data_IF_597946459562
#
_entry.id   IF_597946459562
#
_cell.length_a   1.000
_cell.length_b   1.000
_cell.length_c   1.000
_cell.angle_alpha   90.00
_cell.angle_beta   90.00
_cell.angle_gamma   90.00
#
_symmetry.space_group_name_H-M   'P 1'
#
loop_
_entity.id
_entity.type
_entity.pdbx_description
1 polymer ?
#
# COMPACT_ATOMS: atom_id res chain seq x y z
N UNK A 1 17.57 -5.82 -16.35
CA UNK A 1 18.53 -5.13 -15.07
C UNK A 1 20.05 -5.92 -14.72
N UNK A 2 21.04 -5.35 -14.60
CA UNK A 2 22.19 -6.51 -14.62
C UNK A 2 22.38 -6.05 -12.58
N UNK A 3 22.86 -7.18 -12.44
CA UNK A 3 23.83 -7.40 -11.03
C UNK A 3 22.70 -6.89 -9.69
N UNK A 4 21.16 -7.46 -10.02
CA UNK A 4 20.06 -7.09 -9.13
C UNK A 4 20.55 -7.95 -7.64
N UNK A 5 20.57 -7.99 -6.01
CA UNK A 5 20.95 -8.95 -5.21
C UNK A 5 19.47 -8.60 -4.50
N UNK A 6 18.75 -7.36 -4.60
CA UNK A 6 17.35 -6.88 -3.69
C UNK A 6 16.38 -6.60 -4.30
N UNK A 7 15.28 -7.31 -3.91
CA UNK A 7 14.18 -6.61 -4.18
C UNK A 7 13.09 -6.30 -3.27
N UNK A 8 12.77 -5.10 -3.30
CA UNK A 8 11.88 -4.01 -2.34
C UNK A 8 10.60 -3.83 -3.07
N UNK A 9 9.60 -3.95 -2.18
CA UNK A 9 7.88 -3.80 -2.65
C UNK A 9 7.30 -3.26 -1.65
N UNK A 10 6.52 -2.11 -2.45
CA UNK A 10 5.61 -1.78 -1.77
C UNK A 10 4.38 -2.89 -1.25
N UNK A 11 3.73 -3.09 -0.51
CA UNK A 11 2.53 -3.77 0.07
C UNK A 11 1.11 -3.72 -0.72
N UNK A 12 0.82 -2.32 -0.43
CA UNK A 12 -0.76 -2.04 -0.18
C UNK A 12 -0.86 -1.33 -2.03
N UNK A 13 -1.42 -2.36 -2.67
CA UNK A 13 -1.80 -1.62 -4.19
C UNK A 13 -0.80 -2.28 -5.31
N UNK A 14 0.46 -3.32 -4.34
CA UNK A 14 1.16 -3.60 -5.17
C UNK A 14 1.48 -5.26 -4.98
N UNK A 15 1.33 -5.96 -3.47
CA UNK A 15 1.44 -7.08 -3.64
C UNK A 15 0.04 -7.80 -2.88
N UNK A 16 -0.63 -6.40 -2.19
CA UNK A 16 -2.17 -6.58 -1.23
C UNK A 16 -3.01 -5.73 -2.01
N UNK A 17 -4.47 -6.75 -2.34
CA UNK A 17 -5.34 -5.85 -3.32
C UNK A 17 -6.12 -4.97 -2.27
N UNK A 18 -5.73 -4.15 -2.74
CA UNK A 18 -6.39 -2.68 -1.07
C UNK A 18 -7.64 -2.79 -1.48
N UNK A 19 -7.85 -1.96 -3.11
CA UNK A 19 -9.26 -2.08 -3.57
C UNK A 19 -10.75 -2.78 -3.00
N UNK A 20 -10.06 -4.00 -3.34
CA UNK A 20 -10.88 -5.62 -2.87
C UNK A 20 -11.02 -5.71 -1.70
N UNK A 21 -10.29 -5.31 -0.80
CA UNK A 21 -9.72 -5.77 0.33
C UNK A 21 -11.11 -4.91 1.34
N UNK A 22 -10.02 -3.78 1.44
CA UNK A 22 -10.94 -2.02 1.57
C UNK A 22 -12.75 -2.57 1.59
N UNK A 23 -13.37 -2.47 0.03
CA UNK A 23 -14.63 -2.84 -0.59
C UNK A 23 -15.25 -3.93 0.30
N UNK A 24 -14.96 -4.85 0.31
CA UNK A 24 -15.55 -6.05 1.52
C UNK A 24 -15.54 -5.79 2.86
N UNK A 25 -14.54 -4.86 3.11
CA UNK A 25 -14.42 -4.22 4.69
C UNK A 25 -15.57 -3.54 4.72
N UNK A 26 -15.86 -3.01 3.83
CA UNK A 26 -17.02 -1.93 3.77
C UNK A 26 -18.12 -2.39 4.10
N UNK A 27 -18.80 -2.98 2.89
CA UNK A 27 -19.46 -4.51 3.17
C UNK A 27 -20.27 -4.66 4.59
N UNK A 28 -18.75 -5.75 4.85
CA UNK A 28 -19.25 -5.86 6.33
C UNK A 28 -19.53 -5.04 7.32
N UNK A 29 -18.39 -3.77 7.19
CA UNK A 29 -18.95 -2.54 8.76
C UNK A 29 -20.47 -1.98 8.53
N UNK A 30 -20.48 -1.70 7.03
CA UNK A 30 -21.85 -1.33 7.24
C UNK A 30 -23.22 -1.99 7.31
N UNK A 31 -22.86 -3.28 7.25
CA UNK A 31 -24.00 -4.78 7.69
C UNK A 31 -23.92 -4.40 9.19
N UNK A 32 -22.53 -3.91 9.77
CA UNK A 32 -22.52 -4.70 11.33
C UNK A 32 -22.97 -3.25 12.15
N UNK A 33 -22.78 -1.88 11.35
CA UNK A 33 -23.26 -0.52 12.02
C UNK A 33 -24.41 -0.22 11.66
N UNK A 34 -25.34 -0.87 10.63
CA UNK A 34 -26.68 -0.93 10.02
C UNK A 34 -26.47 0.48 9.20
N UNK A 35 -25.65 0.72 8.73
CA UNK A 35 -25.37 2.04 7.40
C UNK A 35 -25.59 1.34 6.05
N UNK A 36 -26.96 2.14 5.92
CA UNK A 36 -27.85 2.21 5.04
C UNK A 36 -27.59 2.97 3.80
N UNK A 37 -26.42 2.67 3.22
CA UNK A 37 -25.73 2.96 2.06
C UNK A 37 -25.65 1.83 0.95
N UNK A 38 -25.64 2.69 -0.53
CA UNK A 38 -25.06 1.92 -1.48
C UNK A 38 -23.61 1.54 -1.53
N UNK A 39 -22.90 0.44 -1.52
CA UNK A 39 -21.68 0.14 -1.36
C UNK A 39 -20.71 0.98 -2.41
N UNK A 40 -21.37 0.42 -3.55
CA UNK A 40 -20.71 0.93 -4.53
C UNK A 40 -20.46 2.36 -4.89
N UNK A 41 -21.87 3.43 -4.60
CA UNK A 41 -22.00 4.38 -4.67
C UNK A 41 -21.17 5.54 -3.76
N UNK A 42 -20.90 4.86 -2.64
CA UNK A 42 -19.82 5.21 -1.27
C UNK A 42 -18.69 5.13 -1.92
N UNK A 43 -18.03 3.93 -2.08
CA UNK A 43 -16.67 3.40 -2.99
C UNK A 43 -15.84 4.71 -3.97
N UNK A 44 -17.08 4.80 -5.02
CA UNK A 44 -16.76 6.36 -6.12
C UNK A 44 -16.37 7.40 -5.30
N UNK A 45 -17.55 7.78 -4.30
CA UNK A 45 -16.81 9.33 -3.40
C UNK A 45 -15.63 8.67 -2.43
N UNK A 46 -15.87 8.00 -1.73
CA UNK A 46 -14.57 7.77 -0.84
C UNK A 46 -13.10 7.29 -1.34
N UNK A 47 -12.91 6.27 -2.66
CA UNK A 47 -11.68 5.77 -2.89
C UNK A 47 -11.02 7.51 -3.26
N UNK A 48 -11.50 8.25 -4.06
CA UNK A 48 -10.69 9.73 -4.58
C UNK A 48 -10.67 11.11 -3.26
N UNK A 49 -11.16 10.86 -2.39
CA UNK A 49 -11.06 11.64 -0.99
C UNK A 49 -10.11 10.44 -0.32
N UNK A 50 -10.15 9.47 -0.35
CA UNK A 50 -9.48 8.69 0.60
C UNK A 50 -8.09 8.83 0.22
N UNK A 51 -7.57 9.00 -1.06
CA UNK A 51 -6.11 9.40 -2.03
C UNK A 51 -5.42 10.60 -1.53
N UNK A 52 -6.63 11.39 -1.37
CA UNK A 52 -6.24 12.75 -1.23
C UNK A 52 -5.54 13.06 0.22
N UNK A 53 -6.64 12.32 1.10
CA UNK A 53 -5.99 12.60 2.83
C UNK A 53 -4.92 11.84 2.85
N UNK A 54 -4.41 10.25 1.90
CA UNK A 54 -3.20 9.86 2.31
C UNK A 54 -2.46 10.80 1.92
N UNK A 55 -2.30 11.31 0.48
CA UNK A 55 -1.33 12.54 -0.08
C UNK A 55 -1.12 13.67 1.56
N UNK A 56 -2.31 14.00 1.77
CA UNK A 56 -1.94 14.97 3.32
C UNK A 56 -1.23 14.58 4.13
N UNK A 57 -1.69 13.45 4.05
CA UNK A 57 -0.53 12.57 5.70
C UNK A 57 0.62 12.06 5.30
N UNK A 58 1.33 12.09 4.13
CA UNK A 58 2.50 11.84 3.41
C UNK A 58 3.20 13.17 3.94
N UNK A 59 2.60 14.23 3.27
CA UNK A 59 2.80 15.35 3.42
C UNK A 59 3.11 16.09 4.54
N UNK A 60 2.74 15.07 5.67
CA UNK A 60 2.87 15.74 7.26
C UNK A 60 1.88 17.06 7.35
N UNK A 61 0.49 17.00 6.94
CA UNK A 61 -0.45 18.24 6.94
C UNK A 61 -1.47 17.79 7.64
N UNK A 62 -1.53 16.67 7.61
CA UNK A 62 -2.74 16.06 8.83
C UNK A 62 -1.92 14.49 9.90
N UNK A 63 -2.56 14.63 10.86
CA UNK A 63 -2.29 13.31 11.58
C UNK A 63 -2.95 12.38 11.23
N UNK A 64 -2.40 11.36 11.96
CA UNK A 64 -3.32 10.10 11.61
C UNK A 64 -4.61 9.89 12.11
N UNK A 65 -5.48 10.35 12.94
CA UNK A 65 -6.72 10.73 13.56
C UNK A 65 -7.63 11.50 12.71
N UNK A 66 -6.68 12.66 12.29
CA UNK A 66 -7.48 13.24 11.26
C UNK A 66 -7.41 12.54 9.30
N UNK A 67 -6.67 11.66 9.06
CA UNK A 67 -7.13 10.77 8.47
C UNK A 67 -7.91 9.77 8.31
N UNK A 68 -8.23 8.96 9.20
CA UNK A 68 -8.72 8.40 9.74
C UNK A 68 -10.39 8.90 9.79
N UNK A 69 -10.74 9.53 10.53
CA UNK A 69 -11.81 10.37 10.91
C UNK A 69 -11.86 10.97 9.27
N UNK A 70 -11.76 11.99 9.44
CA UNK A 70 -11.93 13.14 7.52
C UNK A 70 -12.40 12.11 6.56
N UNK A 71 -11.94 11.36 5.98
CA UNK A 71 -11.78 10.22 5.30
C UNK A 71 -13.33 9.67 5.07
N UNK A 72 -13.86 9.48 6.25
CA UNK A 72 -15.00 9.18 6.21
C UNK A 72 -16.26 10.02 6.58
N UNK A 73 -15.99 11.11 6.65
CA UNK A 73 -16.53 12.84 7.36
C UNK A 73 -17.25 13.22 6.02
N UNK A 74 -16.24 12.88 5.07
CA UNK A 74 -16.58 14.23 4.07
C UNK A 74 -16.87 13.10 2.81
N UNK A 75 -16.79 11.65 3.28
CA UNK A 75 -17.29 10.75 2.65
C UNK A 75 -19.04 10.78 1.92
N UNK A 76 -19.18 10.48 4.19
CA UNK A 76 -20.77 11.00 4.16
C UNK A 76 -21.46 12.07 3.26
N UNK A 77 -20.54 13.19 4.16
CA UNK A 77 -20.72 14.35 3.64
C UNK A 77 -21.10 15.01 2.04
N UNK A 78 -20.41 14.15 1.31
CA UNK A 78 -20.71 14.46 -0.40
C UNK A 78 -21.77 13.24 -0.52
N UNK A 79 -22.25 12.24 0.18
CA UNK A 79 -23.67 11.52 0.29
C UNK A 79 -25.12 12.29 0.55
N UNK A 80 -24.88 13.41 1.09
CA UNK A 80 -25.77 13.81 1.81
C UNK A 80 -26.66 12.94 3.29
N UNK A 81 -25.30 12.21 3.49
CA UNK A 81 -25.59 11.01 4.94
C UNK A 81 -24.76 11.79 5.94
N UNK A 82 -25.73 12.07 7.26
CA UNK A 82 -24.90 13.05 7.94
C UNK A 82 -24.80 12.31 9.61
N UNK A 83 -24.18 10.98 10.01
CA UNK A 83 -24.16 10.38 11.19
C UNK A 83 -23.66 11.26 12.23
N UNK A 84 -24.15 11.23 13.57
CA UNK A 84 -23.39 11.47 14.29
C UNK A 84 -22.02 11.09 14.41
N UNK A 85 -21.03 11.94 15.04
CA UNK A 85 -19.40 11.43 15.28
C UNK A 85 -19.50 10.36 15.91
N UNK A 86 -19.91 10.09 16.94
CA UNK A 86 -19.79 8.59 17.13
C UNK A 86 -19.71 7.21 16.55
N UNK A 87 -20.78 7.47 15.38
CA UNK A 87 -20.70 6.21 14.15
C UNK A 87 -19.38 6.18 13.68
N UNK A 88 -18.58 7.16 13.04
CA UNK A 88 -17.60 7.92 12.59
C UNK A 88 -16.97 7.28 13.33
N UNK A 89 -16.86 7.32 14.85
CA UNK A 89 -15.24 6.67 15.23
C UNK A 89 -15.12 5.61 15.10
N UNK A 90 -16.75 4.89 15.35
CA UNK A 90 -16.71 3.38 15.61
C UNK A 90 -16.71 2.68 13.69
N UNK A 91 -17.30 3.25 12.93
CA UNK A 91 -16.74 2.62 11.88
C UNK A 91 -15.12 3.05 11.42
N UNK A 92 -14.24 3.84 11.99
CA UNK A 92 -12.72 4.18 11.20
C UNK A 92 -12.22 2.93 12.42
N UNK A 93 -12.81 2.65 13.44
CA UNK A 93 -11.67 1.58 14.33
C UNK A 93 -12.63 0.33 13.58
N UNK A 94 -13.52 0.29 13.41
CA UNK A 94 -14.19 -1.51 12.75
C UNK A 94 -13.31 -1.47 11.51
N UNK A 95 -12.98 -0.39 10.30
CA UNK A 95 -12.83 -0.69 9.54
C UNK A 95 -10.99 -0.77 9.72
N UNK A 96 -10.33 -1.05 10.87
CA UNK A 96 -9.09 -1.17 10.46
C UNK A 96 -8.44 -2.50 11.27
N UNK A 97 -9.69 -2.74 12.09
CA UNK A 97 -9.84 -4.17 12.25
C UNK A 97 -10.34 -4.86 11.47
N UNK A 98 -11.25 -4.80 10.84
CA UNK A 98 -11.27 -6.03 9.60
C UNK A 98 -10.89 -5.85 8.34
N UNK A 99 -10.44 -4.74 8.12
CA UNK A 99 -9.45 -4.50 6.70
C UNK A 99 -8.23 -5.72 7.43
N UNK A 100 -8.01 -6.18 7.70
CA UNK A 100 -6.60 -7.03 8.28
C UNK A 100 -7.38 -8.57 8.29
N UNK A 101 -8.74 -8.75 8.30
CA UNK A 101 -9.19 -10.15 8.57
C UNK A 101 -9.44 -10.62 7.08
N UNK A 102 -9.54 -9.37 6.06
CA UNK A 102 -10.19 -9.92 4.65
C UNK A 102 -8.69 -9.59 3.58
N UNK A 103 -7.63 -10.83 3.44
CA UNK A 103 -6.63 -10.88 2.62
C UNK A 103 -6.34 -11.18 1.66
N UNK A 104 -6.82 -10.60 0.12
CA UNK A 104 -6.49 -11.12 -1.05
C UNK A 104 -5.48 -10.08 -1.56
N UNK A 105 -4.74 -10.95 -2.10
CA UNK A 105 -3.53 -10.53 -3.13
C UNK A 105 -3.37 -10.32 -4.14
N UNK A 106 -3.34 -9.47 -5.08
CA UNK A 106 -2.84 -9.43 -6.69
C UNK A 106 -2.73 -11.07 -6.75
N UNK A 107 -3.33 -11.20 -8.63
CA UNK A 107 -2.83 -12.39 -9.26
C UNK A 107 -1.49 -13.01 -9.36
N UNK A 108 -0.67 -13.75 -9.02
CA UNK A 108 0.67 -14.12 -9.34
C UNK A 108 1.87 -13.82 -8.03
N UNK A 109 1.14 -13.41 -7.00
CA UNK A 109 2.04 -12.80 -5.96
C UNK A 109 2.74 -13.69 -4.97
N UNK A 110 1.95 -14.73 -5.06
CA UNK A 110 2.42 -16.17 -4.10
C UNK A 110 3.44 -16.54 -5.34
N UNK A 111 3.18 -17.07 -7.04
CA UNK A 111 4.39 -17.74 -7.39
C UNK A 111 5.50 -16.74 -7.87
N UNK A 112 5.18 -14.66 -7.55
CA UNK A 112 6.28 -14.33 -7.56
C UNK A 112 6.89 -14.37 -6.40
N UNK A 113 6.60 -14.24 -5.29
CA UNK A 113 7.32 -14.14 -4.19
C UNK A 113 8.48 -15.81 -4.00
N UNK A 114 7.78 -16.83 -4.58
CA UNK A 114 8.09 -18.16 -4.31
C UNK A 114 9.09 -17.70 -5.07
N UNK A 115 9.08 -17.78 -6.39
CA UNK A 115 9.93 -17.65 -7.33
C UNK A 115 11.62 -16.51 -7.44
N UNK A 116 11.28 -15.69 -6.88
CA UNK A 116 12.12 -14.35 -6.76
C UNK A 116 12.97 -14.68 -5.30
N UNK A 117 12.40 -15.38 -4.06
CA UNK A 117 12.83 -15.67 -2.78
C UNK A 117 13.89 -16.37 -2.92
N UNK A 118 14.17 -17.47 -3.83
CA UNK A 118 15.43 -18.13 -3.94
C UNK A 118 16.62 -17.48 -4.86
N UNK A 119 15.86 -16.83 -5.52
CA UNK A 119 17.08 -15.43 -6.36
C UNK A 119 17.32 -14.63 -5.64
N UNK A 120 16.90 -13.81 -4.60
CA UNK A 120 16.90 -12.66 -4.12
C UNK A 120 16.55 -11.98 -2.53
N UNK A 121 17.24 -11.69 -1.86
CA UNK A 121 16.88 -10.90 -0.71
C UNK A 121 15.29 -10.05 -1.03
N UNK A 122 14.45 -10.53 -0.46
CA UNK A 122 13.24 -9.67 -0.14
C UNK A 122 12.63 -8.98 0.64
N UNK A 123 12.15 -7.57 0.79
CA UNK A 123 11.77 -6.78 1.61
C UNK A 123 10.83 -5.88 1.31
N UNK A 124 9.97 -5.41 2.27
CA UNK A 124 8.93 -4.51 1.74
C UNK A 124 9.55 -3.03 3.25
N UNK A 125 8.66 -1.83 1.89
CA UNK A 125 8.69 -0.50 2.31
C UNK A 125 7.47 -0.36 2.06
N UNK A 126 7.02 0.14 3.34
CA UNK A 126 5.46 0.61 3.30
C UNK A 126 5.45 1.85 3.67
N UNK A 127 3.73 2.72 4.01
CA UNK A 127 3.75 4.42 4.59
C UNK A 127 2.62 3.70 4.98
N UNK A 128 1.88 2.61 5.13
CA UNK A 128 0.51 1.63 6.14
C UNK A 128 0.79 1.63 7.80
N UNK A 129 0.22 1.81 8.58
CA UNK A 129 0.50 1.89 9.63
C UNK A 129 0.87 0.16 10.12
N UNK A 130 2.03 0.55 10.93
CA UNK A 130 2.57 -0.83 11.51
C UNK A 130 1.82 -2.19 12.19
N UNK A 131 0.77 -1.45 12.65
CA UNK A 131 -0.10 -2.62 13.06
C UNK A 131 -0.79 -3.39 11.91
N UNK A 132 -1.40 -2.28 11.13
CA UNK A 132 -1.93 -3.24 9.96
C UNK A 132 -0.97 -3.69 8.76
N UNK A 133 -0.11 -3.42 8.92
CA UNK A 133 0.80 -4.05 7.80
C UNK A 133 1.56 -5.25 8.17
N UNK A 134 1.84 -5.43 9.54
CA UNK A 134 2.10 -7.05 10.36
C UNK A 134 1.06 -7.85 10.15
N UNK A 135 -0.36 -7.69 10.21
CA UNK A 135 -1.41 -8.16 10.40
C UNK A 135 -1.85 -9.21 8.94
N UNK A 136 -1.21 -7.74 8.22
CA UNK A 136 -1.65 -7.85 6.42
C UNK A 136 -0.67 -9.13 5.70
N UNK A 137 0.50 -8.74 6.58
CA UNK A 137 1.43 -9.68 5.89
C UNK A 137 1.10 -11.10 6.66
N UNK A 138 1.27 -11.18 7.94
CA UNK A 138 0.46 -12.41 8.53
C UNK A 138 -0.67 -13.15 8.25
N UNK A 139 -1.40 -12.42 7.87
CA UNK A 139 -2.83 -13.06 7.35
C UNK A 139 -3.28 -13.89 6.00
N UNK A 140 -2.57 -12.58 4.84
CA UNK A 140 -1.72 -12.83 3.96
C UNK A 140 -0.82 -14.08 3.52
N UNK A 141 -0.45 -14.91 4.08
CA UNK A 141 0.44 -15.75 4.54
C UNK A 141 2.33 -15.54 3.94
N UNK A 142 2.24 -14.30 3.56
CA UNK A 142 3.48 -13.64 2.68
C UNK A 142 4.52 -13.47 3.65
N UNK A 143 4.22 -13.14 5.12
CA UNK A 143 5.44 -12.64 6.15
C UNK A 143 6.98 -13.03 5.83
N UNK A 144 6.93 -14.60 5.88
CA UNK A 144 8.21 -15.61 5.71
C UNK A 144 9.51 -15.22 4.38
N UNK A 145 8.35 -14.92 3.77
CA UNK A 145 9.49 -14.28 2.07
C UNK A 145 9.85 -13.00 2.41
N UNK A 146 9.98 -11.68 3.42
CA UNK A 146 10.58 -10.98 3.72
C UNK A 146 11.54 -11.22 4.60
N UNK A 147 12.75 -10.58 4.40
CA UNK A 147 13.98 -10.34 5.21
C UNK A 147 13.80 -9.39 6.35
N UNK A 148 13.21 -8.18 5.82
CA UNK A 148 13.23 -6.86 6.32
C UNK A 148 11.84 -6.46 5.81
N UNK A 149 11.37 -5.83 7.23
CA UNK A 149 10.01 -4.75 6.41
C UNK A 149 10.29 -3.40 7.29
N UNK A 150 10.33 -1.91 6.67
CA UNK A 150 10.30 -1.29 7.17
C UNK A 150 8.93 -0.46 7.00
N UNK A 151 8.26 0.36 7.58
CA UNK A 151 6.90 1.03 7.74
C UNK A 151 7.44 2.37 8.17
N UNK A 152 6.39 3.75 7.46
CA UNK A 152 7.28 4.71 7.89
C UNK A 152 6.82 5.29 9.45
N UNK A 153 6.25 4.72 10.63
CA UNK A 153 5.75 4.53 11.78
C UNK A 153 7.68 4.21 12.54
N UNK A 154 8.27 3.15 11.89
CA UNK A 154 9.42 2.62 12.40
C UNK A 154 10.33 4.18 12.12
N UNK A 155 10.50 4.29 10.60
CA UNK A 155 11.50 5.41 10.46
C UNK A 155 11.59 7.15 11.07
N UNK A 156 9.87 7.49 11.35
CA UNK A 156 9.19 8.76 11.63
C UNK A 156 9.05 9.56 10.58
N UNK A 157 8.98 8.70 9.21
CA UNK A 157 8.92 9.76 7.81
C UNK A 157 8.37 8.79 6.77
N UNK A 158 7.88 9.10 5.84
CA UNK A 158 7.02 8.82 4.71
C UNK A 158 7.69 8.54 3.51
N UNK A 159 7.29 7.55 2.74
CA UNK A 159 8.01 7.64 1.38
C UNK A 159 7.01 8.89 0.39
N UNK A 160 7.87 10.03 -0.55
CA UNK A 160 9.04 9.23 -1.15
C UNK A 160 10.36 10.04 -0.23
N UNK A 161 10.06 10.36 1.07
CA UNK A 161 11.21 11.11 1.97
C UNK A 161 12.59 9.84 1.47
N UNK A 162 13.53 10.33 1.05
CA UNK A 162 15.02 9.26 1.18
C UNK A 162 15.52 8.93 2.50
N UNK A 163 15.03 9.24 3.70
CA UNK A 163 15.71 8.30 4.88
C UNK A 163 14.97 6.78 5.44
N UNK A 164 13.80 6.95 4.36
CA UNK A 164 12.66 5.73 4.82
C UNK A 164 13.45 5.00 3.98
N UNK A 165 14.04 5.18 2.69
CA UNK A 165 14.86 4.29 1.50
C UNK A 165 16.00 3.89 2.15
N UNK A 166 17.02 5.13 2.68
CA UNK A 166 18.36 4.65 2.99
C UNK A 166 18.17 3.68 4.51
N UNK A 167 17.34 3.87 5.04
CA UNK A 167 16.95 2.91 6.38
C UNK A 167 16.57 1.82 5.95
N UNK A 168 15.64 1.38 4.65
CA UNK A 168 15.75 0.21 4.21
C UNK A 168 16.51 -1.09 3.94
N UNK A 169 17.31 0.18 3.03
CA UNK A 169 18.96 -0.44 2.41
C UNK A 169 19.98 -0.95 3.52
N UNK A 170 19.95 0.22 4.46
CA UNK A 170 20.95 -0.38 5.43
C UNK A 170 20.43 -0.95 6.64
N UNK A 171 18.79 -1.60 6.81
CA UNK A 171 18.54 -2.98 7.47
C UNK A 171 18.30 -4.06 6.83
N UNK A 172 18.45 -4.17 5.67
CA UNK A 172 18.81 -5.24 4.43
C UNK A 172 20.39 -5.17 4.19
N UNK A 173 21.23 -4.73 4.41
CA UNK A 173 22.29 -4.71 4.57
C UNK A 173 22.96 -4.26 3.03
N UNK A 174 21.88 -3.88 1.87
CA UNK A 174 21.83 -3.45 0.62
C UNK A 174 22.43 -2.45 -0.06
N UNK A 175 22.69 -2.17 -1.37
CA UNK A 175 23.47 -0.87 -2.12
C UNK A 175 22.14 -1.07 -2.72
N UNK A 176 22.07 0.82 -3.10
CA UNK A 176 21.05 0.97 -3.95
C UNK A 176 21.16 0.82 -5.28
N UNK A 177 22.70 0.71 -5.69
CA UNK A 177 22.61 0.41 -7.16
C UNK A 177 22.21 -0.89 -7.76
N UNK A 178 22.55 -1.95 -6.15
CA UNK A 178 22.09 -3.46 -6.74
C UNK A 178 20.75 -4.02 -6.39
N UNK A 179 19.81 -2.92 -5.89
CA UNK A 179 18.42 -2.95 -5.56
C UNK A 179 17.64 -2.81 -6.51
N UNK A 180 16.46 -3.09 -6.12
CA UNK A 180 15.08 -3.02 -7.35
C UNK A 180 13.98 -2.33 -6.28
N UNK A 181 13.06 -1.02 -6.68
CA UNK A 181 12.17 -0.80 -5.42
C UNK A 181 10.86 -0.91 -6.77
N UNK A 182 9.30 -1.76 -6.24
CA UNK A 182 8.33 -2.52 -7.17
C UNK A 182 7.63 -1.64 -6.09
N UNK A 183 6.30 -0.80 -7.16
CA UNK A 183 5.29 -0.16 -6.31
C UNK A 183 4.43 0.44 -7.38
N UNK A 184 3.07 0.85 -6.94
CA UNK A 184 1.79 1.59 -7.35
C UNK A 184 2.21 3.33 -7.71
N UNK A 185 2.88 3.38 -6.71
CA UNK A 185 2.86 5.23 -6.82
C UNK A 185 3.99 5.46 -7.35
N UNK A 186 3.94 6.05 -8.65
CA UNK A 186 4.88 7.09 -8.78
C UNK A 186 5.77 7.91 -8.27
N UNK A 187 5.25 9.04 -7.68
CA UNK A 187 5.60 9.43 -6.81
C UNK A 187 6.50 8.55 -5.46
N UNK A 188 5.93 8.13 -4.48
CA UNK A 188 5.91 7.73 -3.16
C UNK A 188 7.17 6.62 -3.70
N UNK A 189 6.88 5.88 -4.52
CA UNK A 189 7.63 4.35 -4.83
C UNK A 189 8.69 4.53 -5.73
N UNK A 190 8.17 5.06 -6.85
CA UNK A 190 9.53 5.29 -8.37
C UNK A 190 10.07 6.12 -8.19
N UNK A 191 9.80 7.69 -7.85
CA UNK A 191 10.67 8.56 -7.58
C UNK A 191 11.68 8.51 -6.89
N UNK A 192 10.59 8.34 -5.30
CA UNK A 192 11.40 8.34 -4.56
C UNK A 192 12.86 7.19 -4.09
N UNK A 193 12.50 6.21 -4.76
CA UNK A 193 13.61 5.06 -4.74
C UNK A 193 14.35 5.30 -5.77
N UNK A 194 14.35 6.69 -7.13
CA UNK A 194 15.48 6.98 -7.80
C UNK A 194 16.12 7.65 -7.03
N UNK A 195 15.66 8.33 -6.42
CA UNK A 195 16.61 9.79 -6.16
C UNK A 195 17.73 9.37 -4.70
N UNK A 196 17.47 7.69 -4.36
CA UNK A 196 18.39 6.80 -3.90
C UNK A 196 19.38 6.52 -4.95
N UNK A 197 18.96 6.33 -5.82
CA UNK A 197 20.15 5.73 -6.67
C UNK A 197 19.29 4.43 -6.93
N UNK A 198 18.16 3.52 -6.20
CA UNK A 198 17.64 2.14 -6.67
C UNK A 198 17.12 2.66 -8.37
N UNK A 199 17.23 1.16 -8.33
CA UNK A 199 16.42 0.88 -9.65
C UNK A 199 14.93 0.35 -9.45
N UNK A 200 14.44 0.51 -10.39
CA UNK A 200 12.74 1.04 -10.31
C UNK A 200 12.02 -0.22 -11.08
N UNK A 201 10.69 -0.51 -10.61
CA UNK A 201 10.08 -0.83 -11.72
C UNK A 201 8.22 -0.43 -11.22
N UNK A 202 7.49 0.32 -11.78
CA UNK A 202 6.56 0.54 -11.73
C UNK A 202 5.21 -0.42 -11.98
N UNK A 203 4.51 -0.96 -10.97
CA UNK A 203 3.03 -1.80 -11.18
C UNK A 203 2.30 -0.40 -11.20
N UNK A 204 1.39 -0.82 -12.32
CA UNK A 204 0.50 -0.36 -12.59
C UNK A 204 -0.76 -1.57 -13.04
N UNK A 205 -1.06 -2.56 -12.45
CA UNK A 205 -2.47 -2.84 -12.11
C UNK A 205 -3.54 -2.76 -13.33
N UNK A 206 -3.82 -1.61 -13.33
CA UNK A 206 -5.28 -0.78 -14.20
C UNK A 206 -4.40 -0.78 -15.52
N UNK A 207 -3.25 -0.61 -15.76
CA UNK A 207 -2.57 -0.06 -17.10
C UNK A 207 -3.49 1.34 -17.53
N UNK A 208 -3.65 2.54 -16.56
CA UNK A 208 -3.90 3.62 -16.99
C UNK A 208 -2.65 4.54 -16.70
N UNK A 209 -1.82 4.30 -16.76
CA UNK A 209 -0.67 5.56 -17.07
C UNK A 209 0.03 4.84 -18.76
N UNK A 210 -0.38 5.49 -19.22
CA UNK A 210 0.10 5.93 -20.67
C UNK A 210 1.44 6.40 -21.06
N UNK A 211 1.23 7.29 -20.51
CA UNK A 211 3.37 8.13 -20.77
C UNK A 211 4.47 7.83 -19.71
N UNK A 212 3.84 7.21 -19.22
CA UNK A 212 5.56 6.26 -18.09
C UNK A 212 6.22 5.89 -19.01
N UNK A 213 7.33 5.86 -19.60
CA UNK A 213 8.07 5.60 -20.49
C UNK A 213 9.48 4.93 -20.21
N UNK A 214 9.18 4.75 -18.41
CA UNK A 214 10.51 3.51 -18.04
C UNK A 214 10.04 2.37 -17.88
N UNK A 215 10.31 1.57 -16.97
CA UNK A 215 10.30 -0.30 -16.68
C UNK A 215 8.85 -0.32 -15.75
N UNK A 216 7.65 -0.85 -16.29
CA UNK A 216 6.37 -0.87 -16.22
C UNK A 216 5.66 -2.04 -16.40
N UNK A 217 5.15 -2.43 -15.71
CA UNK A 217 4.57 -4.00 -15.28
C UNK A 217 2.86 -3.90 -15.33
N UNK A 218 2.18 -4.72 -15.96
CA UNK A 218 0.61 -4.35 -15.06
C UNK A 218 -0.11 -5.84 -14.68
N UNK A 219 0.98 -6.94 -14.36
CA UNK A 219 0.96 -7.94 -13.75
C UNK A 219 2.01 -8.36 -13.29
N UNK A 220 2.12 -9.03 -11.85
CA UNK A 220 3.03 -9.34 -11.24
C UNK A 220 4.24 -10.35 -11.82
N UNK A 221 3.32 -11.60 -12.56
CA UNK A 221 4.10 -12.80 -13.23
C UNK A 221 5.36 -12.10 -14.50
N UNK A 222 5.29 -10.80 -14.64
CA UNK A 222 6.13 -10.13 -15.66
C UNK A 222 7.34 -10.02 -15.13
N UNK A 223 7.04 -10.06 -13.67
CA UNK A 223 8.41 -9.79 -12.70
C UNK A 223 9.63 -10.98 -13.18
N UNK A 224 9.41 -12.46 -13.53
CA UNK A 224 9.96 -13.34 -13.51
C UNK A 224 10.81 -12.92 -14.92
N UNK A 225 10.58 -12.50 -16.32
CA UNK A 225 10.92 -12.07 -17.06
C UNK A 225 11.71 -11.06 -17.24
N UNK A 226 12.15 -10.42 -15.81
CA UNK A 226 12.42 -8.79 -15.99
C UNK A 226 13.62 -9.40 -14.76
N UNK A 227 13.40 -10.21 -13.66
CA UNK A 227 14.56 -10.29 -12.91
C UNK A 227 14.95 -11.55 -12.87
#
# INVERSE_FOLDING_TARGET
MTNIKHVFFDLDHTLWDFDRNSALTFERIFELHQVNLKLNDFLKVYEPINLAYWKLYREEQISKSDLRYRRLRDAFDHMHFYPEDDLIYKLSEAYIEHLTTINFLFEGTMEVLEYLSNLYGLHIITNGFEEAQNKKLQHSKIETFFTTVTNSEMVGVKKPNPKIFNFALAAADAKAADSVMIGDSLEADIQGAQGVGMNTIFFDSKDQVTDYTELKINKLDQLKQLL
#
